data_IF_669443995620
#
_entry.id   IF_669443995620
#
_cell.length_a   1.000
_cell.length_b   1.000
_cell.length_c   1.000
_cell.angle_alpha   90.00
_cell.angle_beta   90.00
_cell.angle_gamma   90.00
#
_symmetry.space_group_name_H-M   'P 1'
#
loop_
_entity.id
_entity.type
_entity.pdbx_description
1 polymer ?
#
# COMPACT_ATOMS: atom_id res chain seq x y z
N UNK A 1 3.03 18.29 3.91
CA UNK A 1 2.86 17.68 2.95
C UNK A 1 2.18 16.51 4.04
N UNK A 2 0.99 15.75 3.67
CA UNK A 2 -0.14 14.83 4.61
C UNK A 2 1.21 13.72 4.39
N UNK A 3 1.18 13.04 5.64
CA UNK A 3 1.29 11.62 5.05
C UNK A 3 0.58 10.34 5.54
N UNK A 4 0.77 9.50 5.15
CA UNK A 4 -0.08 8.41 4.60
C UNK A 4 1.11 7.15 5.62
N UNK A 5 -0.40 6.72 6.02
CA UNK A 5 0.00 5.11 7.12
C UNK A 5 -0.61 3.63 5.91
N UNK A 6 -0.15 3.09 5.72
CA UNK A 6 -0.56 1.94 4.46
C UNK A 6 -0.36 1.05 5.42
N UNK A 7 -1.36 0.26 5.38
CA UNK A 7 -1.12 -1.15 6.28
C UNK A 7 -2.03 -2.70 5.17
N UNK A 8 -0.92 -3.76 4.99
CA UNK A 8 -1.70 -4.58 4.16
C UNK A 8 -2.35 -5.12 5.13
N UNK A 9 -3.71 -5.17 4.61
CA UNK A 9 -4.90 -6.09 5.15
C UNK A 9 -5.19 -7.56 5.13
N UNK A 10 -5.17 -8.00 3.56
CA UNK A 10 -5.14 -9.31 2.59
C UNK A 10 -3.86 -9.20 2.07
N UNK A 11 -3.73 -10.66 2.17
CA UNK A 11 -2.71 -11.83 2.01
C UNK A 11 -2.60 -11.80 -0.14
N UNK A 12 -1.16 -12.05 -0.29
CA UNK A 12 -0.70 -11.34 -1.57
C UNK A 12 -1.06 -12.74 -2.09
N UNK A 13 -1.11 -13.87 -1.44
CA UNK A 13 -1.43 -15.09 -1.95
C UNK A 13 -2.30 -14.96 -3.29
N UNK A 14 -2.47 -15.81 -4.71
CA UNK A 14 -2.95 -15.58 -5.37
C UNK A 14 -3.42 -14.74 -6.12
N UNK A 15 -2.47 -13.14 -6.06
CA UNK A 15 -2.96 -11.86 -6.78
C UNK A 15 -2.24 -12.05 -7.43
N UNK A 16 -2.69 -10.81 -8.82
CA UNK A 16 -1.72 -10.63 -9.94
C UNK A 16 0.02 -10.38 -9.75
N UNK A 17 0.84 -10.68 -10.73
CA UNK A 17 1.95 -10.25 -10.58
C UNK A 17 2.43 -8.99 -10.47
N UNK A 18 0.94 -7.61 -11.23
CA UNK A 18 0.91 -6.09 -10.68
C UNK A 18 0.75 -5.82 -9.55
N UNK A 19 0.13 -6.43 -8.95
CA UNK A 19 0.10 -5.67 -7.63
C UNK A 19 0.98 -6.21 -6.20
N UNK A 20 1.25 -7.38 -6.78
CA UNK A 20 2.46 -8.03 -5.72
C UNK A 20 3.63 -6.52 -6.12
N UNK A 21 4.23 -6.58 -7.20
CA UNK A 21 5.16 -5.55 -7.78
C UNK A 21 4.46 -3.86 -7.27
N UNK A 22 3.23 -3.57 -7.33
CA UNK A 22 2.61 -2.26 -6.52
C UNK A 22 3.32 -2.58 -4.85
N UNK A 23 2.79 -3.40 -4.38
CA UNK A 23 2.87 -3.87 -3.07
C UNK A 23 4.20 -3.86 -2.30
N UNK A 24 5.02 -4.32 -3.24
CA UNK A 24 6.21 -4.21 -3.07
C UNK A 24 7.09 -3.12 -3.12
N UNK A 25 6.62 -2.42 -4.48
CA UNK A 25 7.23 -0.79 -4.40
C UNK A 25 7.01 -0.11 -3.16
N UNK A 26 5.76 -0.29 -2.50
CA UNK A 26 5.32 0.41 -1.62
C UNK A 26 6.14 0.17 -0.25
N UNK A 27 6.18 -1.10 -0.64
CA UNK A 27 7.03 -1.33 0.77
C UNK A 27 6.49 -2.32 2.18
N UNK A 28 5.39 -2.85 1.03
CA UNK A 28 4.51 -3.75 1.59
C UNK A 28 4.90 -5.11 1.23
N UNK A 29 5.53 -6.33 2.33
CA UNK A 29 5.61 -7.75 1.57
C UNK A 29 4.89 -8.53 2.26
N UNK A 30 4.64 -8.71 3.94
CA UNK A 30 3.73 -9.17 5.01
C UNK A 30 2.66 -8.79 5.20
N UNK A 31 1.40 -9.89 5.57
CA UNK A 31 0.44 -9.73 5.87
C UNK A 31 0.62 -8.68 6.65
N UNK A 32 -0.62 -7.34 7.76
CA UNK A 32 -0.46 -6.63 8.45
C UNK A 32 0.63 -6.01 8.95
N UNK A 33 1.60 -5.85 7.50
CA UNK A 33 2.94 -5.01 7.46
C UNK A 33 2.19 -3.65 7.62
N UNK A 34 2.99 -2.37 8.05
CA UNK A 34 2.45 -1.04 7.76
C UNK A 34 4.09 -0.42 7.07
N UNK A 35 3.66 0.97 6.73
CA UNK A 35 4.41 1.68 5.94
C UNK A 35 3.99 2.99 6.22
N UNK A 36 4.77 3.91 6.38
CA UNK A 36 3.88 5.56 6.31
C UNK A 36 4.66 6.28 5.24
N UNK A 37 4.25 6.66 4.17
CA UNK A 37 4.82 7.23 3.21
C UNK A 37 4.43 9.12 2.81
N UNK A 38 4.65 9.68 2.04
CA UNK A 38 4.08 10.89 1.63
C UNK A 38 3.28 10.49 0.84
N UNK A 39 2.00 11.49 1.11
CA UNK A 39 0.58 10.90 -0.04
C UNK A 39 1.26 11.83 -1.44
N UNK A 40 1.98 11.76 -1.49
CA UNK A 40 2.51 12.48 -3.65
C UNK A 40 1.40 11.60 -4.17
N UNK A 41 1.30 12.16 -5.05
CA UNK A 41 0.30 11.87 -6.69
C UNK A 41 0.68 10.45 -6.91
N UNK A 42 1.70 10.08 -6.86
CA UNK A 42 2.90 8.63 -7.55
C UNK A 42 2.33 7.79 -6.46
N UNK A 43 2.11 7.74 -4.85
CA UNK A 43 1.58 6.83 -4.33
C UNK A 43 0.56 6.72 -4.15
N UNK A 44 -0.27 7.91 -4.04
CA UNK A 44 -1.63 7.74 -3.95
C UNK A 44 -2.12 6.78 -5.52
N UNK A 45 -1.72 7.00 -6.41
CA UNK A 45 -1.86 6.41 -8.06
C UNK A 45 -1.95 4.77 -7.37
N UNK A 46 -0.64 4.16 -7.04
CA UNK A 46 0.17 3.46 -6.73
C UNK A 46 -0.79 2.75 -5.54
N UNK A 47 -1.71 3.08 -4.68
CA UNK A 47 -2.17 3.10 -3.58
C UNK A 47 -3.77 2.64 -3.81
N UNK A 48 -4.10 3.06 -5.31
CA UNK A 48 -5.26 2.87 -5.90
C UNK A 48 -5.51 1.60 -7.03
N UNK A 49 -4.20 1.26 -6.96
CA UNK A 49 -4.32 0.03 -7.58
C UNK A 49 -4.47 -1.45 -6.66
N UNK A 50 -4.36 -1.12 -5.35
CA UNK A 50 -4.28 -2.04 -4.50
C UNK A 50 -4.91 -1.39 -3.25
N UNK A 51 -5.99 -0.84 -3.06
CA UNK A 51 -6.90 -0.38 -2.25
C UNK A 51 -7.55 -1.30 -1.60
N UNK A 52 -7.72 -2.57 -2.60
CA UNK A 52 -8.55 -3.67 -2.04
C UNK A 52 -7.76 -4.44 -1.27
N UNK A 53 -6.23 -4.42 -1.10
CA UNK A 53 -5.40 -5.40 0.08
C UNK A 53 -4.77 -4.55 0.63
N UNK A 54 -4.87 -3.39 1.16
CA UNK A 54 -4.68 -2.20 2.30
C UNK A 54 -5.68 -1.25 2.83
N UNK A 55 -5.33 -0.97 4.01
CA UNK A 55 -6.02 -0.01 4.79
C UNK A 55 -5.19 1.53 4.97
N UNK A 56 -5.63 2.47 4.36
CA UNK A 56 -5.11 3.51 4.45
C UNK A 56 -5.63 4.69 5.08
N UNK A 57 -4.36 5.26 5.83
CA UNK A 57 -4.73 6.09 6.85
C UNK A 57 -3.63 7.46 6.91
N UNK A 58 -4.25 8.34 7.37
CA UNK A 58 -3.79 9.86 7.28
C UNK A 58 -3.21 9.73 8.77
N UNK A 59 -1.92 10.10 8.75
CA UNK A 59 -0.96 10.16 9.98
C UNK A 59 -0.61 11.92 10.21
N UNK A 60 -0.86 12.56 9.45
CA UNK A 60 -0.65 13.94 9.31
C UNK A 60 -1.86 14.97 8.93
#
# INVERSE_FOLDING_TARGET
>A
MAKIKITQVKSLIDRPERQKKTMAALGLRKLHASVELEGTPQILGMVEKVNHLVKVEEVE
#
